data_IF_975221135312
#
_entry.id   IF_975221135312
#
_cell.length_a   1.000
_cell.length_b   1.000
_cell.length_c   1.000
_cell.angle_alpha   90.00
_cell.angle_beta   90.00
_cell.angle_gamma   90.00
#
_symmetry.space_group_name_H-M   'P 1'
#
loop_
_entity.id
_entity.type
_entity.pdbx_description
1 polymer ?
#
# COMPACT_ATOMS: atom_id res chain seq x y z
N UNK A 1 -11.05 -24.45 -49.79
CA UNK A 1 -10.26 -24.26 -48.84
C UNK A 1 -10.72 -25.41 -47.73
N UNK A 2 -10.02 -26.37 -47.10
CA UNK A 2 -10.85 -27.84 -46.66
C UNK A 2 -10.19 -27.38 -44.73
N UNK A 3 -11.09 -26.48 -44.28
CA UNK A 3 -10.39 -26.83 -42.77
C UNK A 3 -10.71 -28.27 -42.65
N UNK A 4 -9.15 -28.62 -42.18
CA UNK A 4 -8.63 -29.78 -41.66
C UNK A 4 -9.31 -29.78 -40.02
N UNK A 5 -10.24 -30.60 -40.08
CA UNK A 5 -10.45 -31.17 -38.28
C UNK A 5 -9.42 -31.47 -37.54
N UNK A 6 -9.26 -30.22 -37.12
CA UNK A 6 -7.89 -30.82 -35.85
C UNK A 6 -8.77 -31.36 -34.72
N UNK A 7 -8.70 -32.53 -34.79
CA UNK A 7 -8.94 -33.62 -33.51
C UNK A 7 -8.57 -32.93 -32.08
N UNK A 8 -9.92 -32.10 -31.70
CA UNK A 8 -9.66 -31.28 -30.27
C UNK A 8 -8.88 -31.92 -29.48
N UNK A 9 -7.57 -31.65 -29.30
CA UNK A 9 -6.29 -32.03 -28.34
C UNK A 9 -6.92 -32.10 -26.62
N UNK A 10 -7.64 -32.61 -26.22
CA UNK A 10 -7.96 -31.96 -24.49
C UNK A 10 -6.69 -31.92 -23.49
N UNK A 11 -6.61 -30.46 -23.72
CA UNK A 11 -5.54 -30.43 -22.38
C UNK A 11 -6.17 -30.58 -20.58
N UNK A 12 -4.98 -30.90 -20.29
CA UNK A 12 -5.51 -31.50 -18.52
C UNK A 12 -5.66 -30.17 -17.89
N UNK A 13 -6.43 -30.20 -17.21
CA UNK A 13 -6.95 -29.01 -16.17
C UNK A 13 -5.74 -28.61 -15.40
N UNK A 14 -5.16 -29.34 -14.97
CA UNK A 14 -3.83 -29.43 -13.79
C UNK A 14 -2.78 -28.71 -13.98
N UNK A 15 -2.53 -28.41 -16.15
CA UNK A 15 -1.60 -27.68 -16.33
C UNK A 15 -1.74 -26.28 -16.53
N UNK A 16 -3.64 -25.77 -16.81
CA UNK A 16 -3.75 -24.47 -16.54
C UNK A 16 -3.47 -24.23 -15.38
N UNK A 17 -3.62 -24.69 -13.94
CA UNK A 17 -3.67 -24.38 -12.99
C UNK A 17 -2.28 -24.74 -12.60
N UNK A 18 -1.48 -25.21 -12.90
CA UNK A 18 -0.13 -25.13 -12.88
C UNK A 18 0.65 -23.67 -13.28
N UNK A 19 0.26 -23.48 -14.60
CA UNK A 19 0.50 -22.28 -15.15
C UNK A 19 -0.51 -20.86 -14.67
N UNK A 20 -1.27 -21.15 -13.94
CA UNK A 20 -1.95 -19.71 -13.28
C UNK A 20 -0.97 -19.63 -11.93
N UNK A 21 -0.73 -21.09 -11.08
CA UNK A 21 0.45 -20.65 -9.88
C UNK A 21 1.29 -20.10 -10.29
N UNK A 22 2.07 -20.84 -11.16
CA UNK A 22 3.56 -20.32 -11.55
C UNK A 22 3.67 -18.67 -12.31
N UNK A 23 2.56 -18.23 -12.79
CA UNK A 23 2.92 -17.31 -13.43
C UNK A 23 2.47 -15.55 -12.95
N UNK A 24 1.61 -16.56 -11.75
CA UNK A 24 0.85 -15.47 -10.56
C UNK A 24 2.37 -15.07 -9.79
N UNK A 25 2.84 -16.64 -9.33
CA UNK A 25 4.01 -16.03 -8.87
C UNK A 25 5.24 -15.24 -9.09
N UNK A 26 5.58 -15.79 -10.47
CA UNK A 26 6.71 -15.01 -11.37
C UNK A 26 6.18 -13.34 -11.23
N UNK A 27 5.10 -12.99 -10.71
CA UNK A 27 4.54 -11.62 -11.41
C UNK A 27 4.33 -10.83 -10.03
N UNK A 28 4.36 -11.67 -8.88
CA UNK A 28 3.99 -11.16 -7.61
C UNK A 28 5.96 -10.49 -7.48
N UNK A 29 6.84 -12.29 -7.69
CA UNK A 29 8.48 -11.36 -7.24
C UNK A 29 9.23 -10.59 -8.43
N UNK A 30 8.66 -9.90 -9.53
CA UNK A 30 8.72 -9.38 -9.86
C UNK A 30 9.36 -7.95 -9.36
N UNK A 31 10.90 -7.80 -10.17
CA UNK A 31 11.59 -7.06 -9.42
C UNK A 31 11.93 -6.24 -10.72
N UNK A 32 11.44 -4.64 -10.28
CA UNK A 32 11.38 -2.71 -11.03
C UNK A 32 12.53 -2.89 -11.91
N UNK A 33 13.72 -3.48 -11.22
CA UNK A 33 15.25 -3.23 -11.64
C UNK A 33 15.64 -4.38 -12.97
N UNK A 34 15.24 -5.53 -12.96
CA UNK A 34 15.37 -6.76 -13.78
C UNK A 34 14.87 -6.76 -15.15
N UNK A 35 13.32 -5.76 -14.66
CA UNK A 35 12.70 -5.46 -15.92
C UNK A 35 13.65 -3.86 -16.85
N UNK A 36 14.15 -3.10 -16.28
CA UNK A 36 14.74 -1.67 -16.91
C UNK A 36 16.31 -2.39 -17.56
N UNK A 37 16.65 -3.47 -16.95
CA UNK A 37 17.79 -3.82 -17.19
C UNK A 37 17.81 -4.80 -18.43
N UNK A 38 16.52 -5.50 -19.16
CA UNK A 38 16.41 -5.89 -19.89
C UNK A 38 15.95 -5.55 -21.27
N UNK A 39 15.88 -3.70 -20.86
CA UNK A 39 15.24 -2.84 -21.92
C UNK A 39 16.58 -2.48 -22.61
N UNK A 40 17.15 -2.15 -21.78
CA UNK A 40 19.07 -1.64 -22.38
C UNK A 40 19.67 -2.29 -23.32
N UNK A 41 19.84 -3.39 -23.44
CA UNK A 41 19.87 -3.90 -24.34
C UNK A 41 19.05 -3.71 -26.08
N UNK A 42 18.27 -2.78 -26.07
CA UNK A 42 17.70 -2.98 -27.61
C UNK A 42 17.65 -1.29 -27.59
N UNK A 43 18.76 -0.66 -29.06
CA UNK A 43 19.09 0.93 -29.35
C UNK A 43 18.22 1.11 -29.34
N UNK A 44 16.96 1.43 -29.54
CA UNK A 44 15.48 1.69 -29.15
C UNK A 44 14.94 2.44 -28.18
N UNK A 45 14.81 3.39 -27.54
CA UNK A 45 14.29 3.91 -26.53
C UNK A 45 13.13 4.07 -26.58
N UNK A 46 12.29 2.78 -25.98
CA UNK A 46 11.49 2.66 -25.51
C UNK A 46 10.17 3.01 -24.33
N UNK A 47 11.55 4.15 -24.12
CA UNK A 47 11.29 5.40 -22.97
C UNK A 47 10.30 6.14 -22.90
N UNK A 48 10.21 6.14 -24.06
CA UNK A 48 8.42 7.27 -24.75
C UNK A 48 7.13 6.34 -24.24
N UNK A 49 7.08 5.47 -23.88
CA UNK A 49 5.69 4.66 -23.46
C UNK A 49 6.41 3.81 -22.44
N UNK A 50 6.00 4.13 -20.82
CA UNK A 50 6.76 3.01 -19.85
C UNK A 50 5.24 2.20 -19.87
N UNK A 51 4.11 2.31 -20.21
CA UNK A 51 3.22 1.45 -20.34
C UNK A 51 3.00 0.21 -20.96
N UNK A 52 3.16 0.44 -22.35
CA UNK A 52 3.28 -0.77 -23.43
C UNK A 52 4.72 -1.39 -22.93
N UNK A 53 5.65 -0.35 -22.65
CA UNK A 53 7.26 -1.69 -22.17
C UNK A 53 6.99 -2.54 -21.33
N UNK A 54 6.29 -1.85 -20.09
CA UNK A 54 5.95 -2.59 -18.73
C UNK A 54 4.88 -3.97 -19.43
N UNK A 55 3.72 -3.92 -19.95
CA UNK A 55 2.99 -4.92 -20.63
C UNK A 55 3.84 -5.62 -21.38
N UNK A 56 4.79 -5.25 -22.44
CA UNK A 56 5.61 -6.51 -23.42
C UNK A 56 6.15 -7.27 -22.44
N UNK A 57 6.80 -6.54 -21.53
CA UNK A 57 7.82 -7.32 -20.38
C UNK A 57 7.02 -8.67 -19.97
N UNK A 58 5.60 -8.31 -19.28
CA UNK A 58 5.04 -9.10 -18.57
C UNK A 58 4.00 -10.10 -19.20
N UNK A 59 4.09 -9.75 -20.60
CA UNK A 59 3.72 -10.69 -21.48
C UNK A 59 4.99 -11.58 -21.78
N UNK A 60 5.57 -11.14 -21.67
CA UNK A 60 7.08 -12.19 -22.24
C UNK A 60 7.27 -12.89 -21.21
N UNK A 61 6.99 -12.37 -19.96
CA UNK A 61 7.15 -13.50 -18.76
C UNK A 61 6.12 -14.48 -18.60
N UNK A 62 5.13 -14.17 -18.97
CA UNK A 62 3.82 -15.25 -19.04
C UNK A 62 4.08 -16.06 -20.22
N UNK A 63 4.35 -15.84 -21.25
CA UNK A 63 5.30 -16.61 -22.46
C UNK A 63 6.60 -17.86 -21.96
N UNK A 64 7.38 -16.99 -21.06
CA UNK A 64 7.91 -18.02 -20.71
C UNK A 64 7.40 -19.08 -19.61
N UNK A 65 7.34 -18.65 -18.76
CA UNK A 65 6.05 -19.45 -17.77
C UNK A 65 5.45 -20.89 -18.22
N UNK A 66 4.58 -20.05 -19.50
CA UNK A 66 3.72 -21.48 -20.23
C UNK A 66 4.65 -22.16 -21.22
N UNK A 67 5.96 -21.94 -21.56
CA UNK A 67 6.94 -22.66 -22.09
C UNK A 67 7.43 -23.59 -21.35
N UNK A 68 8.11 -23.04 -19.52
CA UNK A 68 8.12 -24.05 -18.59
C UNK A 68 7.42 -24.89 -18.09
N UNK A 69 6.03 -24.63 -18.06
CA UNK A 69 5.06 -25.23 -17.92
C UNK A 69 5.04 -26.43 -18.55
N UNK A 70 4.80 -26.13 -20.03
CA UNK A 70 4.53 -27.13 -21.02
C UNK A 70 5.66 -28.56 -20.91
N UNK A 71 6.80 -27.72 -20.71
CA UNK A 71 8.08 -28.77 -20.99
C UNK A 71 7.97 -29.41 -19.67
N UNK A 72 7.68 -29.36 -18.45
CA UNK A 72 7.38 -29.66 -17.55
C UNK A 72 6.93 -31.29 -18.10
N UNK A 73 5.45 -30.46 -17.91
CA UNK A 73 4.45 -31.42 -18.28
C UNK A 73 4.68 -32.69 -19.09
N UNK A 74 5.55 -32.35 -20.33
CA UNK A 74 6.10 -33.19 -20.84
C UNK A 74 7.03 -34.38 -20.86
N UNK A 75 7.98 -33.91 -19.92
CA UNK A 75 8.99 -34.62 -19.51
C UNK A 75 8.20 -35.52 -17.82
N UNK A 76 6.75 -35.02 -17.55
CA UNK A 76 6.39 -35.76 -16.56
C UNK A 76 5.86 -37.02 -17.36
N UNK A 77 4.72 -36.83 -18.47
CA UNK A 77 4.36 -37.74 -19.09
C UNK A 77 5.20 -38.87 -19.97
N UNK A 78 6.52 -38.26 -20.56
CA UNK A 78 7.66 -38.90 -21.08
C UNK A 78 7.86 -39.97 -19.75
N UNK A 79 8.27 -40.20 -18.60
CA UNK A 79 8.78 -40.39 -17.28
C UNK A 79 7.90 -41.81 -16.89
N UNK A 80 6.00 -41.60 -17.15
CA UNK A 80 4.70 -42.44 -16.98
C UNK A 80 4.77 -43.68 -17.96
N UNK A 81 5.49 -43.20 -18.89
CA UNK A 81 5.23 -45.04 -19.80
C UNK A 81 3.88 -44.68 -20.39
N UNK A 82 3.06 -44.33 -20.48
CA UNK A 82 1.45 -44.05 -21.01
C UNK A 82 1.64 -44.26 -22.19
N UNK A 83 0.90 -45.74 -22.80
CA UNK A 83 1.41 -46.12 -24.02
C UNK A 83 0.34 -44.63 -25.41
N UNK A 84 -0.81 -44.05 -24.56
CA UNK A 84 -1.45 -42.72 -25.11
C UNK A 84 -0.46 -41.30 -24.85
N UNK A 85 0.42 -41.27 -25.43
CA UNK A 85 1.19 -40.17 -25.27
C UNK A 85 0.14 -38.98 -25.92
N UNK A 86 -0.14 -37.83 -25.19
CA UNK A 86 -0.84 -36.35 -25.47
C UNK A 86 0.26 -35.39 -25.67
N UNK A 87 0.82 -35.60 -27.08
CA UNK A 87 1.73 -34.46 -26.93
C UNK A 87 1.25 -32.82 -27.03
N UNK A 88 1.18 -32.22 -25.65
CA UNK A 88 0.52 -30.68 -26.10
C UNK A 88 1.89 -29.80 -25.90
N UNK A 89 1.62 -29.21 -27.36
CA UNK A 89 2.72 -28.12 -27.69
C UNK A 89 2.13 -27.02 -27.03
N UNK A 90 3.30 -25.93 -26.85
CA UNK A 90 2.95 -24.32 -26.48
C UNK A 90 2.11 -23.76 -27.14
N UNK A 91 1.44 -23.69 -28.46
CA UNK A 91 1.15 -23.43 -29.53
C UNK A 91 -0.64 -23.66 -29.25
N UNK A 92 -0.99 -24.94 -29.26
CA UNK A 92 -1.78 -25.76 -28.98
C UNK A 92 -2.52 -25.35 -27.05
N UNK A 93 -1.54 -24.90 -26.30
CA UNK A 93 -2.27 -24.95 -24.57
C UNK A 93 -2.65 -23.34 -25.17
N UNK A 94 -1.28 -22.33 -25.82
CA UNK A 94 -2.15 -20.56 -26.03
C UNK A 94 -3.03 -20.44 -26.83
N UNK A 95 -3.69 -21.89 -27.78
CA UNK A 95 -4.91 -21.45 -28.27
C UNK A 95 -6.14 -21.66 -27.49
N UNK A 96 -6.03 -22.74 -26.69
CA UNK A 96 -7.25 -23.10 -25.88
C UNK A 96 -7.03 -21.88 -24.43
N UNK A 97 -5.74 -21.68 -24.27
CA UNK A 97 -5.88 -20.72 -23.11
C UNK A 97 -7.04 -19.29 -23.52
N UNK A 98 -6.79 -19.06 -24.94
CA UNK A 98 -7.80 -17.57 -25.43
C UNK A 98 -9.11 -18.06 -25.42
N UNK A 99 -9.48 -19.67 -25.88
CA UNK A 99 -10.46 -20.32 -25.93
C UNK A 99 -11.03 -19.96 -24.54
N UNK A 100 -10.40 -20.34 -23.05
CA UNK A 100 -10.76 -20.52 -22.16
C UNK A 100 -11.93 -19.62 -21.47
N UNK A 101 -11.63 -18.22 -21.51
CA UNK A 101 -12.09 -17.27 -20.91
C UNK A 101 -13.49 -17.30 -21.53
N UNK A 102 -13.91 -18.15 -22.44
CA UNK A 102 -15.23 -17.92 -23.06
C UNK A 102 -16.19 -19.39 -23.09
N UNK A 103 -15.50 -20.32 -22.27
CA UNK A 103 -16.19 -21.40 -21.86
C UNK A 103 -16.53 -21.24 -20.34
N UNK A 104 -17.96 -21.76 -20.69
CA UNK A 104 -19.02 -21.89 -19.76
C UNK A 104 -19.04 -22.99 -18.87
N UNK A 105 -17.97 -24.26 -19.05
CA UNK A 105 -17.52 -25.29 -18.30
C UNK A 105 -16.27 -25.60 -17.14
N UNK A 106 -15.79 -23.87 -17.55
CA UNK A 106 -14.47 -23.75 -16.50
C UNK A 106 -14.65 -24.19 -15.26
N UNK A 107 -13.95 -25.09 -14.89
CA UNK A 107 -13.82 -25.61 -13.05
C UNK A 107 -14.19 -23.98 -12.42
N UNK A 108 -14.21 -23.71 -11.30
CA UNK A 108 -14.30 -22.97 -10.54
C UNK A 108 -12.82 -22.67 -10.11
N UNK A 109 -11.86 -23.91 -9.58
CA UNK A 109 -10.31 -23.51 -9.19
C UNK A 109 -9.33 -23.11 -10.16
N UNK A 110 -9.57 -23.44 -11.65
CA UNK A 110 -9.13 -22.64 -12.95
C UNK A 110 -9.36 -21.27 -13.07
N UNK A 111 -10.42 -21.06 -13.00
CA UNK A 111 -10.95 -19.63 -12.86
C UNK A 111 -10.72 -18.48 -11.91
N UNK A 112 -10.81 -19.15 -10.30
CA UNK A 112 -10.06 -18.65 -9.66
C UNK A 112 -8.68 -18.18 -9.23
N UNK A 113 -7.66 -19.14 -9.74
CA UNK A 113 -6.46 -18.95 -10.45
C UNK A 113 -6.12 -18.38 -11.73
N UNK A 114 -6.87 -18.58 -12.45
CA UNK A 114 -7.08 -17.29 -13.71
C UNK A 114 -7.25 -15.57 -13.15
N UNK A 115 -8.62 -15.55 -12.29
CA UNK A 115 -8.72 -14.43 -12.03
C UNK A 115 -7.13 -13.94 -10.67
N UNK A 116 -6.54 -15.10 -10.13
CA UNK A 116 -5.16 -14.31 -8.84
C UNK A 116 -4.25 -13.87 -10.00
N UNK A 117 -4.13 -14.33 -11.62
CA UNK A 117 -2.72 -14.11 -12.17
C UNK A 117 -3.39 -13.02 -12.72
N UNK A 118 -4.66 -12.84 -13.20
CA UNK A 118 -4.95 -11.42 -13.83
C UNK A 118 -4.79 -9.94 -12.77
N UNK A 119 -4.94 -10.41 -11.17
CA UNK A 119 -4.79 -9.56 -10.33
C UNK A 119 -3.00 -9.30 -10.28
N UNK A 120 -2.57 -10.59 -10.15
CA UNK A 120 -0.78 -10.03 -9.84
C UNK A 120 -0.21 -9.67 -11.39
N UNK A 121 -1.08 -9.56 -12.26
CA UNK A 121 -0.78 -8.97 -13.52
C UNK A 121 -0.87 -7.51 -13.57
N UNK A 122 -1.86 -7.32 -13.51
CA UNK A 122 -2.15 -5.63 -12.70
C UNK A 122 -1.32 -5.03 -11.50
N UNK A 123 -1.01 -5.21 -10.34
CA UNK A 123 -0.16 -5.35 -9.75
C UNK A 123 1.23 -5.21 -10.27
N UNK A 124 1.91 -6.16 -11.45
CA UNK A 124 3.02 -6.23 -11.56
C UNK A 124 3.32 -4.98 -12.64
N UNK A 125 2.19 -4.65 -13.41
CA UNK A 125 1.88 -3.50 -14.49
C UNK A 125 2.57 -2.33 -13.61
N UNK A 126 1.57 -2.21 -12.49
CA UNK A 126 1.35 -1.00 -12.21
C UNK A 126 2.89 -0.85 -10.83
N UNK A 127 3.64 -1.86 -10.80
CA UNK A 127 4.88 -1.93 -10.10
C UNK A 127 5.80 -1.39 -11.00
N UNK A 128 5.49 -2.11 -12.20
CA UNK A 128 7.02 -1.41 -13.42
C UNK A 128 6.85 -0.41 -13.73
N UNK A 129 5.60 0.49 -13.85
CA UNK A 129 5.50 1.77 -14.40
C UNK A 129 5.60 2.43 -13.06
N UNK A 130 5.42 2.66 -11.96
CA UNK A 130 6.16 3.20 -10.81
C UNK A 130 7.61 3.24 -10.44
N UNK A 131 8.09 2.20 -10.91
CA UNK A 131 9.65 2.03 -10.77
C UNK A 131 10.19 2.51 -11.69
N UNK A 132 9.41 2.81 -13.15
CA UNK A 132 10.04 3.33 -14.32
C UNK A 132 10.10 4.54 -14.06
N UNK A 133 8.92 5.51 -13.29
CA UNK A 133 8.63 6.73 -13.58
C UNK A 133 9.59 7.31 -12.40
N UNK A 134 9.26 6.78 -11.56
CA UNK A 134 10.76 6.95 -10.22
C UNK A 134 11.64 7.21 -10.84
N UNK A 135 13.01 5.96 -11.19
CA UNK A 135 13.64 5.83 -12.03
C UNK A 135 14.14 7.15 -13.17
N UNK A 136 13.16 7.58 -13.73
CA UNK A 136 12.96 8.73 -14.90
C UNK A 136 13.31 9.96 -13.90
N UNK A 137 12.54 10.17 -12.66
CA UNK A 137 12.41 11.44 -11.97
C UNK A 137 13.75 11.60 -11.31
N UNK A 138 14.38 10.69 -10.54
CA UNK A 138 15.93 10.28 -9.97
C UNK A 138 16.84 10.58 -11.04
N UNK A 139 16.67 10.08 -12.17
CA UNK A 139 18.10 9.93 -13.38
C UNK A 139 18.36 11.27 -14.15
N UNK A 140 19.53 11.40 -14.31
CA UNK A 140 20.26 12.91 -14.49
C UNK A 140 19.44 13.98 -15.05
N UNK A 141 19.87 15.37 -16.17
CA UNK A 141 18.98 16.12 -16.23
C UNK A 141 18.32 15.95 -17.39
N UNK A 142 19.33 15.08 -18.57
CA UNK A 142 18.92 14.28 -20.06
C UNK A 142 17.61 14.20 -19.94
N UNK A 143 17.55 12.77 -19.26
CA UNK A 143 16.05 12.55 -19.25
C UNK A 143 15.00 12.77 -18.32
N UNK A 144 15.29 13.92 -17.68
CA UNK A 144 14.47 14.66 -17.22
C UNK A 144 14.25 15.85 -18.45
N UNK A 145 14.75 16.65 -19.19
CA UNK A 145 14.42 17.01 -20.80
C UNK A 145 14.07 16.66 -21.69
N UNK A 146 13.78 15.36 -22.36
CA UNK A 146 12.98 14.45 -22.48
C UNK A 146 11.60 14.04 -22.20
N UNK A 147 11.75 14.08 -21.28
CA UNK A 147 10.57 13.63 -20.71
C UNK A 147 9.39 15.46 -20.31
N UNK A 148 10.01 16.59 -20.51
CA UNK A 148 9.32 17.37 -20.71
C UNK A 148 9.15 17.96 -22.07
N UNK A 149 10.13 18.12 -22.73
CA UNK A 149 10.06 17.74 -24.05
C UNK A 149 8.87 17.05 -24.80
N UNK A 150 8.98 15.45 -24.27
CA UNK A 150 7.66 14.22 -24.41
C UNK A 150 6.90 15.33 -24.23
N UNK A 151 6.35 15.69 -23.12
CA UNK A 151 5.09 16.47 -22.10
C UNK A 151 4.55 17.83 -22.78
N UNK A 152 5.58 18.61 -23.42
CA UNK A 152 5.43 20.30 -24.46
C UNK A 152 5.30 20.01 -25.84
N UNK A 153 5.80 19.20 -26.64
CA UNK A 153 6.07 18.82 -27.40
C UNK A 153 5.33 18.24 -28.26
N UNK A 154 4.06 17.13 -27.54
CA UNK A 154 2.92 16.63 -28.06
C UNK A 154 1.57 17.84 -28.18
N UNK A 155 1.96 18.53 -29.88
CA UNK A 155 1.00 19.11 -29.89
C UNK A 155 -0.23 19.65 -30.45
N UNK A 156 -1.03 18.37 -29.43
CA UNK A 156 -2.17 17.67 -29.30
C UNK A 156 -2.60 17.85 -27.75
N UNK A 157 -3.24 18.88 -27.29
CA UNK A 157 -3.92 18.58 -26.02
C UNK A 157 -4.35 17.55 -25.85
N UNK A 158 -3.89 16.54 -25.22
CA UNK A 158 -4.21 15.16 -24.30
C UNK A 158 -5.97 15.00 -24.11
N UNK A 159 -6.59 14.82 -25.22
CA UNK A 159 -7.80 14.73 -24.70
C UNK A 159 -8.20 13.61 -23.84
N UNK A 160 -8.77 13.60 -22.67
CA UNK A 160 -9.21 12.83 -21.73
C UNK A 160 -10.02 11.48 -22.79
N UNK A 161 -9.43 10.71 -23.31
CA UNK A 161 -10.13 9.32 -23.77
C UNK A 161 -10.68 8.88 -22.81
N UNK A 162 -11.74 7.81 -22.69
CA UNK A 162 -11.98 7.22 -21.89
C UNK A 162 -11.55 6.01 -21.48
N UNK A 163 -10.97 5.24 -22.03
CA UNK A 163 -9.98 3.70 -22.55
C UNK A 163 -8.96 4.20 -21.49
N UNK A 164 -8.44 5.29 -21.69
CA UNK A 164 -6.85 5.76 -20.94
C UNK A 164 -7.33 6.46 -19.71
N UNK A 165 -8.42 6.57 -19.09
CA UNK A 165 -9.33 7.23 -17.94
C UNK A 165 -9.14 5.89 -16.90
N UNK A 166 -9.99 5.13 -17.58
CA UNK A 166 -10.49 3.74 -17.04
C UNK A 166 -9.13 2.96 -16.55
N UNK A 167 -8.00 3.19 -17.54
CA UNK A 167 -7.30 2.27 -17.29
C UNK A 167 -5.87 3.48 -15.77
N UNK A 168 -6.37 4.12 -15.77
CA UNK A 168 -5.53 5.50 -14.81
C UNK A 168 -6.33 5.00 -13.47
N UNK A 169 -7.11 4.77 -13.65
CA UNK A 169 -8.05 4.49 -12.81
C UNK A 169 -7.72 2.89 -12.17
N UNK A 170 -8.10 1.91 -12.79
CA UNK A 170 -7.24 0.96 -12.70
C UNK A 170 -6.07 0.49 -11.98
N UNK A 171 -5.14 1.71 -12.54
CA UNK A 171 -3.75 1.71 -11.88
C UNK A 171 -3.45 2.37 -11.13
N UNK A 172 -3.87 3.30 -10.48
CA UNK A 172 -4.74 3.54 -9.09
C UNK A 172 -5.02 2.91 -8.17
N UNK A 173 -6.16 2.16 -8.58
CA UNK A 173 -6.44 0.81 -7.72
C UNK A 173 -5.86 -0.02 -7.04
N UNK A 174 -4.82 -0.30 -8.41
CA UNK A 174 -3.81 -1.48 -8.16
C UNK A 174 -2.50 -0.87 -7.25
N UNK A 175 -2.57 0.39 -7.25
CA UNK A 175 -1.09 1.20 -6.54
C UNK A 175 -1.65 1.16 -5.22
N UNK A 176 -2.79 0.88 -4.77
CA UNK A 176 -3.27 0.76 -3.75
C UNK A 176 -3.33 -0.46 -2.77
N UNK A 177 -3.65 -1.26 -3.74
CA UNK A 177 -3.24 -2.67 -3.00
C UNK A 177 -1.33 -3.19 -3.02
N UNK A 178 -0.55 -2.71 -3.54
CA UNK A 178 0.77 -2.52 -3.62
C UNK A 178 1.52 -2.67 -2.53
N UNK A 179 2.17 -3.33 -1.78
CA UNK A 179 3.26 -3.28 -0.32
C UNK A 179 3.83 -2.26 0.10
N UNK A 180 4.46 -1.88 -1.53
CA UNK A 180 5.86 -0.98 -1.37
C UNK A 180 4.86 0.73 -1.11
N UNK A 181 3.72 0.93 -1.88
CA UNK A 181 2.92 1.74 -1.72
C UNK A 181 2.36 1.77 -0.58
N UNK A 182 1.71 1.10 0.31
CA UNK A 182 1.30 1.11 1.51
C UNK A 182 2.34 1.59 2.23
N UNK A 183 3.47 0.72 2.42
CA UNK A 183 4.57 1.05 2.90
C UNK A 183 5.63 2.48 3.14
N UNK A 184 5.31 3.20 1.65
CA UNK A 184 5.33 4.69 1.02
C UNK A 184 4.50 5.40 2.74
N UNK A 185 2.69 5.40 1.79
CA UNK A 185 2.20 6.41 2.69
C UNK A 185 2.25 6.05 4.26
N UNK A 186 2.45 4.79 5.02
CA UNK A 186 2.75 4.75 6.39
C UNK A 186 3.97 5.39 6.93
N UNK A 187 5.14 5.22 6.76
CA UNK A 187 6.33 5.66 6.84
C UNK A 187 7.08 6.74 6.45
N UNK A 188 6.62 6.59 5.23
CA UNK A 188 7.00 8.11 4.01
C UNK A 188 8.66 8.03 3.38
N UNK A 189 9.19 6.77 3.96
CA UNK A 189 10.60 6.39 3.42
C UNK A 189 10.56 6.30 1.73
N UNK A 190 11.06 5.41 1.02
CA UNK A 190 11.38 5.80 -0.63
C UNK A 190 10.26 4.27 -1.06
N UNK A 191 9.71 5.29 -2.01
CA UNK A 191 8.41 4.16 -3.02
C UNK A 191 9.09 2.71 -3.65
N UNK A 192 10.56 2.73 -3.20
CA UNK A 192 11.48 1.43 -3.97
C UNK A 192 12.57 1.64 -3.13
N UNK A 193 13.12 0.73 -2.53
CA UNK A 193 14.56 0.88 -1.42
C UNK A 193 15.63 0.94 -2.80
N UNK A 194 15.59 0.40 -3.94
CA UNK A 194 16.79 0.42 -4.39
C UNK A 194 17.07 0.60 -6.06
N UNK A 195 16.36 2.03 -5.78
CA UNK A 195 17.51 3.43 -6.05
C UNK A 195 19.16 3.48 -6.19
N UNK A 196 20.22 3.27 -7.26
CA UNK A 196 21.31 3.60 -6.87
C UNK A 196 21.76 4.54 -5.80
N UNK A 197 22.30 4.55 -5.03
CA UNK A 197 22.86 5.95 -4.00
C UNK A 197 23.20 7.15 -4.67
N UNK A 198 23.71 6.77 -5.55
CA UNK A 198 25.11 8.10 -6.73
C UNK A 198 23.67 8.73 -7.36
N UNK A 199 22.46 8.67 -7.54
CA UNK A 199 21.74 8.86 -8.29
C UNK A 199 20.98 9.93 -6.88
N UNK A 200 20.71 9.19 -5.89
CA UNK A 200 20.26 9.34 -5.21
C UNK A 200 20.61 10.94 -4.14
N UNK A 201 21.85 11.47 -4.24
CA UNK A 201 22.52 12.59 -3.21
C UNK A 201 21.85 13.70 -3.76
N UNK A 202 22.16 13.64 -5.25
CA UNK A 202 21.37 15.32 -5.81
C UNK A 202 20.28 15.44 -5.65
N UNK A 203 19.56 14.58 -5.77
CA UNK A 203 17.64 14.11 -5.79
C UNK A 203 17.82 14.41 -4.46
N UNK A 204 18.17 13.90 -3.17
CA UNK A 204 17.63 14.13 -1.58
C UNK A 204 18.14 15.73 -1.24
N UNK A 205 19.08 16.57 -1.84
CA UNK A 205 19.35 17.51 -1.60
C UNK A 205 17.94 18.76 -1.88
N UNK A 206 17.94 18.52 -3.29
CA UNK A 206 16.43 19.25 -3.31
C UNK A 206 14.71 18.59 -3.20
N UNK A 207 15.07 17.35 -2.69
CA UNK A 207 13.77 17.13 -1.62
C UNK A 207 13.99 17.38 -0.18
N UNK A 208 14.91 18.00 0.24
CA UNK A 208 14.93 18.03 1.22
C UNK A 208 14.58 19.48 2.00
N UNK A 209 14.25 20.29 1.05
CA UNK A 209 13.75 21.92 1.03
C UNK A 209 12.30 21.98 1.39
N UNK A 210 11.67 21.54 0.36
CA UNK A 210 10.01 21.69 0.20
C UNK A 210 9.30 20.56 1.11
N UNK A 211 9.68 19.29 1.93
CA UNK A 211 9.36 18.19 2.34
C UNK A 211 8.73 17.81 3.33
N UNK A 212 8.79 18.66 3.92
CA UNK A 212 8.20 19.12 5.38
C UNK A 212 6.30 18.82 5.19
N UNK A 213 6.03 19.00 3.99
CA UNK A 213 4.32 18.81 3.12
C UNK A 213 4.14 16.91 2.93
N UNK A 214 5.51 16.21 3.09
CA UNK A 214 5.00 14.58 2.35
C UNK A 214 4.71 14.28 3.49
N UNK A 215 4.91 14.59 4.82
CA UNK A 215 4.72 14.09 6.07
C UNK A 215 3.03 12.85 6.26
N UNK A 216 2.37 13.55 5.29
CA UNK A 216 0.48 13.27 5.43
C UNK A 216 1.11 12.08 4.26
N UNK A 217 0.53 11.17 4.49
CA UNK A 217 -0.50 10.02 4.01
C UNK A 217 -1.13 10.52 2.79
N UNK A 218 -2.04 11.63 2.46
CA UNK A 218 -2.85 12.15 1.60
C UNK A 218 -2.05 13.07 0.76
N UNK A 219 -0.55 13.98 0.82
CA UNK A 219 0.07 14.05 0.08
C UNK A 219 1.14 12.64 -0.59
N UNK A 220 1.44 11.72 -0.04
CA UNK A 220 2.42 10.67 -0.39
C UNK A 220 1.20 9.96 -1.80
N UNK A 221 -0.06 9.66 -1.46
CA UNK A 221 -0.75 9.23 -2.54
C UNK A 221 -1.06 10.18 -3.31
N UNK A 222 -0.75 11.14 -3.39
CA UNK A 222 -1.02 12.39 -4.59
C UNK A 222 0.01 12.08 -5.35
N UNK A 223 1.29 12.40 -4.50
CA UNK A 223 2.50 11.66 -5.78
C UNK A 223 2.54 10.96 -6.15
N UNK A 224 2.08 9.50 -5.56
CA UNK A 224 1.50 8.35 -6.56
C UNK A 224 0.79 8.20 -7.67
N UNK A 225 0.00 9.14 -7.37
CA UNK A 225 -1.36 9.46 -8.72
C UNK A 225 -0.29 10.49 -9.44
N UNK A 226 0.58 10.94 -8.72
CA UNK A 226 1.20 11.96 -10.20
C UNK A 226 1.89 11.19 -11.20
N UNK A 227 2.85 10.14 -10.32
CA UNK A 227 3.61 9.25 -11.12
C UNK A 227 2.94 8.29 -12.39
N UNK A 228 1.85 8.34 -11.67
CA UNK A 228 0.80 7.36 -12.74
C UNK A 228 0.32 8.64 -14.05
N UNK A 229 0.22 8.97 -13.87
CA UNK A 229 -0.62 9.88 -14.61
C UNK A 229 0.35 10.64 -15.62
N UNK A 230 1.66 10.83 -15.27
CA UNK A 230 3.36 10.92 -16.03
C UNK A 230 3.19 9.67 -16.69
N UNK A 231 3.07 8.61 -15.94
CA UNK A 231 3.57 7.53 -16.72
C UNK A 231 2.43 7.55 -18.30
N UNK A 232 1.06 8.00 -18.03
CA UNK A 232 -0.03 7.79 -19.01
C UNK A 232 0.43 8.95 -19.68
N UNK A 233 1.37 9.92 -19.89
CA UNK A 233 1.54 10.51 -20.57
C UNK A 233 0.76 12.20 -20.76
N UNK A 234 0.11 12.65 -19.23
CA UNK A 234 -0.49 13.48 -18.71
C UNK A 234 0.06 14.30 -17.72
N UNK A 235 0.21 15.42 -17.98
CA UNK A 235 0.48 16.81 -17.10
C UNK A 235 -0.28 16.24 -15.48
N UNK A 236 0.11 16.26 -14.53
CA UNK A 236 -1.25 16.40 -13.49
C UNK A 236 -1.72 17.23 -13.27
N UNK A 237 -1.52 18.47 -13.36
CA UNK A 237 -1.96 19.74 -12.74
C UNK A 237 -3.25 19.64 -14.25
N UNK A 238 -2.73 18.87 -15.20
CA UNK A 238 -3.93 19.63 -16.25
C UNK A 238 -5.13 18.12 -15.77
N UNK A 239 -4.25 16.90 -15.41
CA UNK A 239 -5.30 15.59 -15.53
C UNK A 239 -6.18 16.50 -14.24
N UNK A 240 -5.87 17.13 -13.47
CA UNK A 240 -6.37 17.47 -11.84
C UNK A 240 -7.61 18.28 -12.21
N UNK A 241 -7.37 19.54 -13.12
CA UNK A 241 -8.20 20.00 -13.52
C UNK A 241 -9.33 19.78 -14.19
N UNK A 242 -8.83 19.02 -15.31
CA UNK A 242 -10.03 18.09 -16.09
C UNK A 242 -10.78 16.72 -15.43
N UNK A 243 -10.17 16.03 -14.23
CA UNK A 243 -11.03 15.76 -13.34
C UNK A 243 -11.81 16.15 -12.48
N UNK A 244 -11.49 17.48 -12.09
CA UNK A 244 -12.09 18.43 -11.42
C UNK A 244 -13.51 19.23 -12.32
N UNK A 245 -13.31 19.00 -13.86
CA UNK A 245 -14.50 19.49 -14.71
C UNK A 245 -15.22 18.69 -15.24
N UNK A 246 -15.06 17.15 -15.26
CA UNK A 246 -15.75 16.40 -15.19
C UNK A 246 -16.42 15.63 -13.77
N UNK A 247 -16.29 15.70 -12.75
CA UNK A 247 -16.71 15.24 -11.65
C UNK A 247 -17.08 16.35 -10.61
N UNK A 248 -16.56 17.15 -10.22
CA UNK A 248 -17.07 18.58 -9.64
C UNK A 248 -17.87 19.11 -10.25
N UNK A 249 -17.47 20.19 -11.22
CA UNK A 249 -18.16 21.13 -12.06
C UNK A 249 -19.54 20.07 -12.77
N UNK A 250 -19.60 19.55 -13.25
CA UNK A 250 -20.38 18.68 -14.03
C UNK A 250 -20.54 19.07 -15.59
N UNK A 251 -19.31 19.85 -16.23
CA UNK A 251 -19.33 20.21 -17.42
C UNK A 251 -20.06 19.43 -18.57
N UNK A 252 -21.61 19.67 -18.54
CA UNK A 252 -22.36 18.73 -19.73
C UNK A 252 -22.09 19.00 -21.33
N UNK A 253 -20.64 19.95 -21.63
CA UNK A 253 -19.98 20.10 -22.95
C UNK A 253 -19.33 18.57 -22.82
N UNK A 254 -18.38 17.76 -21.90
CA UNK A 254 -18.06 16.71 -21.67
C UNK A 254 -18.77 15.86 -21.87
N UNK A 255 -18.60 14.34 -22.77
CA UNK A 255 -19.06 13.38 -23.11
C UNK A 255 -18.83 12.58 -22.13
N UNK A 256 -17.35 12.39 -21.10
CA UNK A 256 -17.23 11.85 -20.02
C UNK A 256 -18.37 11.79 -18.92
N UNK A 257 -18.78 13.42 -18.81
CA UNK A 257 -19.76 13.62 -17.67
C UNK A 257 -20.61 12.54 -17.04
N UNK A 258 -21.59 11.95 -18.76
CA UNK A 258 -22.78 10.85 -18.36
C UNK A 258 -22.32 9.68 -18.89
N UNK A 259 -20.96 9.21 -18.42
CA UNK A 259 -20.60 8.00 -18.39
C UNK A 259 -20.56 7.30 -16.81
N UNK A 260 -21.90 6.80 -17.16
CA UNK A 260 -22.11 5.57 -15.39
C UNK A 260 -21.12 4.99 -15.34
N UNK A 261 -20.44 4.32 -16.21
CA UNK A 261 -18.94 3.39 -15.90
C UNK A 261 -18.02 4.00 -15.19
N UNK A 262 -17.52 5.15 -16.07
CA UNK A 262 -16.67 5.83 -15.88
C UNK A 262 -16.71 6.80 -14.56
N UNK A 263 -18.04 7.18 -14.15
CA UNK A 263 -18.36 7.51 -12.46
C UNK A 263 -18.06 6.88 -11.84
N UNK A 264 -18.62 5.59 -11.80
CA UNK A 264 -18.99 4.20 -10.77
C UNK A 264 -17.41 3.94 -10.36
N UNK A 265 -16.38 3.66 -11.92
CA UNK A 265 -15.46 3.13 -11.28
C UNK A 265 -13.80 4.06 -10.28
N UNK A 266 -14.55 5.64 -11.20
CA UNK A 266 -13.98 6.85 -10.44
C UNK A 266 -14.72 7.33 -8.88
N UNK A 267 -15.45 6.33 -8.41
CA UNK A 267 -16.34 6.57 -7.19
C UNK A 267 -16.04 5.54 -6.10
N UNK A 268 -16.03 4.44 -6.86
CA UNK A 268 -14.82 3.19 -6.14
C UNK A 268 -13.63 3.61 -6.12
N UNK A 269 -13.07 4.48 -6.69
CA UNK A 269 -11.34 4.60 -6.61
C UNK A 269 -11.12 5.98 -5.14
N UNK A 270 -12.10 6.65 -4.74
CA UNK A 270 -12.29 7.66 -4.44
C UNK A 270 -12.69 7.17 -2.99
N UNK A 271 -13.41 5.81 -2.59
CA UNK A 271 -13.71 5.11 -1.36
C UNK A 271 -12.58 4.33 -1.19
N UNK A 272 -11.63 3.80 -2.13
CA UNK A 272 -10.67 3.10 -1.49
C UNK A 272 -9.32 3.73 -1.18
N UNK A 273 -8.85 5.21 -1.98
CA UNK A 273 -8.33 6.62 -1.60
C UNK A 273 -8.27 6.03 -0.28
N UNK A 274 -10.04 6.53 0.44
CA UNK A 274 -10.09 7.40 1.31
C UNK A 274 -9.90 6.19 2.78
N UNK A 275 -10.36 4.83 2.34
CA UNK A 275 -10.14 3.91 3.24
C UNK A 275 -8.28 3.75 3.46
N UNK A 276 -7.43 4.01 2.41
CA UNK A 276 -6.21 3.91 2.09
C UNK A 276 -5.48 4.73 3.21
N UNK A 277 -5.55 6.23 2.89
CA UNK A 277 -5.95 7.24 3.74
C UNK A 277 -5.43 7.20 5.13
N UNK A 278 -6.75 6.69 5.67
CA UNK A 278 -7.09 6.81 7.05
C UNK A 278 -6.40 5.64 7.79
N UNK A 279 -6.57 4.21 7.22
CA UNK A 279 -5.68 3.22 7.42
C UNK A 279 -4.23 3.16 7.72
N UNK A 280 -3.51 4.25 6.72
CA UNK A 280 -2.41 4.48 6.84
C UNK A 280 -1.80 5.76 8.00
N UNK A 281 -3.05 6.22 8.39
CA UNK A 281 -3.08 7.45 9.42
C UNK A 281 -3.28 6.93 10.74
N UNK A 282 -3.60 5.69 11.15
CA UNK A 282 -3.87 4.84 11.49
C UNK A 282 -3.03 4.26 12.34
N UNK A 283 -2.16 3.47 11.51
CA UNK A 283 -1.07 2.96 11.38
C UNK A 283 0.18 3.77 11.83
N UNK A 284 0.58 4.98 11.36
CA UNK A 284 1.80 6.26 11.29
C UNK A 284 1.24 6.49 13.04
N UNK A 285 0.01 7.05 13.29
CA UNK A 285 0.01 7.46 14.38
C UNK A 285 -0.09 5.89 15.96
N UNK A 286 -0.50 4.60 15.42
CA UNK A 286 -0.14 3.52 16.43
C UNK A 286 1.57 3.47 16.68
N UNK A 287 2.19 3.56 15.43
CA UNK A 287 3.36 2.96 15.29
C UNK A 287 4.13 4.47 15.79
N UNK A 288 3.72 5.46 16.05
CA UNK A 288 4.36 6.67 16.80
C UNK A 288 3.98 6.97 18.13
N UNK A 289 2.63 6.35 18.38
CA UNK A 289 2.16 5.93 19.88
C UNK A 289 3.38 4.72 20.53
N UNK A 290 3.45 3.92 19.64
CA UNK A 290 4.14 2.46 20.23
C UNK A 290 5.77 2.96 20.05
N UNK A 291 6.50 4.33 19.61
CA UNK A 291 7.96 4.40 19.23
C UNK A 291 7.91 5.63 20.87
N UNK A 292 6.48 6.56 21.10
CA UNK A 292 6.76 7.26 22.52
C UNK A 292 6.45 6.32 23.62
N UNK A 293 5.96 5.35 23.66
CA UNK A 293 5.72 4.24 24.92
C UNK A 293 6.65 3.30 25.18
N UNK A 294 7.69 3.10 23.99
CA UNK A 294 8.16 1.87 23.80
C UNK A 294 10.13 2.71 24.72
N UNK A 295 10.43 2.61 25.69
CA UNK A 295 11.40 2.47 26.82
C UNK A 295 12.57 1.67 25.78
N UNK A 296 12.36 1.34 24.65
CA UNK A 296 13.56 0.30 24.10
C UNK A 296 14.96 1.36 24.39
N UNK A 297 14.52 2.76 23.65
CA UNK A 297 16.12 3.37 23.97
C UNK A 297 16.46 3.59 24.90
N UNK A 298 15.75 3.84 26.16
CA UNK A 298 15.68 3.80 27.35
C UNK A 298 16.13 2.75 28.30
N UNK A 299 16.53 1.94 28.20
CA UNK A 299 17.00 0.84 28.39
C UNK A 299 16.28 -0.26 28.93
N UNK A 300 14.25 0.01 28.32
CA UNK A 300 13.63 -0.74 29.30
C UNK A 300 13.49 -1.49 28.16
N UNK A 301 14.14 -3.08 27.75
CA UNK A 301 14.60 -4.19 27.34
C UNK A 301 14.27 -5.00 28.63
N UNK A 302 13.03 -5.22 29.02
CA UNK A 302 12.58 -6.53 29.68
C UNK A 302 12.32 -7.76 28.79
N UNK A 303 13.68 -8.80 28.11
CA UNK A 303 13.38 -9.76 27.27
C UNK A 303 13.40 -10.82 28.35
N UNK A 304 12.01 -11.39 28.24
CA UNK A 304 11.49 -12.60 28.97
C UNK A 304 12.22 -13.79 27.82
N UNK A 305 13.64 -14.05 28.34
CA UNK A 305 14.67 -15.04 27.41
C UNK A 305 14.01 -16.57 27.93
N UNK A 306 13.28 -16.74 28.86
CA UNK A 306 12.67 -17.86 28.61
C UNK A 306 11.47 -17.90 29.38
N UNK A 307 10.83 -18.62 29.06
CA UNK A 307 9.83 -19.23 29.87
C UNK A 307 9.57 -20.60 30.06
N UNK A 308 10.01 -21.25 30.66
CA UNK A 308 10.07 -22.77 31.52
C UNK A 308 8.59 -23.08 31.84
N UNK A 309 7.69 -23.74 31.09
CA UNK A 309 6.63 -24.72 31.69
C UNK A 309 7.26 -25.80 31.60
N UNK A 310 7.50 -25.83 32.86
CA UNK A 310 7.64 -27.26 33.48
C UNK A 310 6.11 -27.84 34.10
N UNK A 311 5.24 -27.89 33.15
CA UNK A 311 4.34 -28.77 33.34
C UNK A 311 5.03 -30.27 33.47
N UNK A 312 4.18 -30.85 34.85
CA UNK A 312 5.10 -32.32 34.81
C UNK A 312 3.71 -32.97 35.24
N UNK A 313 3.44 -34.34 34.39
CA UNK A 313 2.74 -35.24 34.64
C UNK A 313 2.40 -35.84 35.95
N UNK A 314 1.45 -35.51 36.68
CA UNK A 314 1.98 -36.18 37.83
C UNK A 314 0.82 -37.51 38.36
N UNK A 315 1.25 -38.91 37.86
CA UNK A 315 0.67 -39.82 38.25
C UNK A 315 -0.33 -39.63 39.27
N UNK A 316 -1.74 -40.38 39.28
CA UNK A 316 -2.92 -40.18 40.63
C UNK A 316 -2.30 -41.07 41.63
N UNK A 317 -0.55 -40.99 41.94
CA UNK A 317 -0.39 -41.62 43.31
C UNK A 317 0.71 -40.69 43.60
N UNK A 318 0.89 -40.08 43.02
CA UNK A 318 1.33 -38.61 43.27
C UNK A 318 3.35 -38.57 42.91
N UNK A 319 3.51 -39.51 42.05
CA UNK A 319 4.98 -40.27 41.35
C UNK A 319 5.22 -38.98 39.58
N UNK A 320 6.48 -38.20 39.70
CA UNK A 320 6.84 -37.64 38.57
C UNK A 320 7.19 -38.89 37.79
N UNK A 321 6.81 -38.20 36.86
CA UNK A 321 7.68 -39.25 35.21
C UNK A 321 8.74 -38.95 34.88
N UNK A 322 9.48 -39.06 35.66
CA UNK A 322 11.21 -38.63 34.79
C UNK A 322 11.64 -39.93 34.71
N UNK A 323 11.95 -40.83 33.72
CA UNK A 323 13.53 -41.18 33.31
C UNK A 323 13.41 -41.32 31.89
N UNK A 324 14.49 -40.38 30.54
CA UNK A 324 14.84 -40.54 29.44
C UNK A 324 16.05 -39.66 29.40
N UNK A 325 16.80 -40.41 29.45
CA UNK A 325 18.65 -39.42 29.09
C UNK A 325 18.14 -38.49 27.83
N UNK A 326 18.73 -37.61 27.77
CA UNK A 326 19.89 -37.02 26.43
C UNK A 326 20.13 -35.83 26.70
N UNK A 327 21.29 -35.75 27.12
CA UNK A 327 22.47 -34.42 27.33
C UNK A 327 22.30 -33.22 27.32
N UNK A 328 23.24 -33.10 28.83
CA UNK A 328 23.39 -31.87 28.77
C UNK A 328 24.70 -30.48 28.27
N UNK A 329 25.12 -30.99 27.46
CA UNK A 329 25.65 -30.12 26.17
C UNK A 329 25.52 -29.83 24.90
N UNK A 330 23.83 -29.22 24.55
CA UNK A 330 24.00 -28.82 23.18
C UNK A 330 23.08 -27.48 23.45
N UNK A 331 24.18 -26.55 23.03
CA UNK A 331 23.83 -25.10 22.79
C UNK A 331 23.11 -24.74 22.11
N UNK A 332 21.76 -24.10 22.74
CA UNK A 332 20.54 -24.04 21.95
C UNK A 332 21.05 -23.15 20.26
N UNK A 333 20.20 -24.18 19.33
CA UNK A 333 20.46 -23.50 18.02
C UNK A 333 19.56 -22.17 17.95
N UNK A 334 19.75 -21.09 17.52
CA UNK A 334 19.30 -19.69 17.48
C UNK A 334 17.85 -20.29 16.65
N UNK A 335 17.00 -20.00 17.84
CA UNK A 335 15.42 -20.25 17.08
C UNK A 335 15.41 -18.40 17.00
N UNK A 336 14.92 -18.45 15.68
CA UNK A 336 15.06 -17.26 14.76
C UNK A 336 13.44 -16.45 15.76
N UNK A 337 13.76 -15.59 15.55
CA UNK A 337 12.18 -14.39 16.55
C UNK A 337 11.32 -15.12 15.92
N UNK A 338 10.35 -15.20 16.50
CA UNK A 338 8.91 -15.28 16.46
C UNK A 338 8.43 -13.74 16.23
N UNK A 339 7.80 -13.21 15.05
CA UNK A 339 7.40 -11.89 15.17
C UNK A 339 6.54 -11.59 15.68
N UNK A 340 6.16 -10.28 16.36
CA UNK A 340 5.19 -9.55 17.06
C UNK A 340 4.23 -10.51 17.64
N UNK A 341 4.06 -11.01 18.54
CA UNK A 341 2.69 -11.56 19.30
C UNK A 341 1.66 -10.98 18.59
N UNK A 342 1.22 -11.54 17.68
CA UNK A 342 -0.10 -11.03 16.64
C UNK A 342 -1.20 -10.64 18.26
N UNK A 343 -1.37 -9.45 18.24
CA UNK A 343 -2.58 -9.02 18.96
C UNK A 343 -3.70 -9.82 18.65
N UNK A 344 -4.39 -10.73 19.76
CA UNK A 344 -6.03 -11.61 19.19
C UNK A 344 -6.67 -10.55 18.68
N UNK A 345 -7.45 -11.01 16.93
CA UNK A 345 -8.41 -10.42 16.34
C UNK A 345 -9.22 -9.40 17.51
N UNK A 346 -9.44 -10.03 18.11
CA UNK A 346 -10.72 -9.43 19.41
C UNK A 346 -10.06 -8.01 20.31
N UNK A 347 -8.57 -7.76 20.56
CA UNK A 347 -8.25 -7.10 21.06
C UNK A 347 -7.72 -6.10 19.85
N UNK A 348 -7.53 -6.65 18.54
CA UNK A 348 -7.20 -5.32 17.71
C UNK A 348 -8.44 -4.71 17.57
N UNK A 349 -9.82 -5.51 16.41
CA UNK A 349 -10.82 -4.97 17.02
C UNK A 349 -11.43 -3.85 18.31
N UNK A 350 -10.74 -4.48 19.58
CA UNK A 350 -11.29 -3.68 20.62
C UNK A 350 -10.27 -2.13 20.37
N UNK A 351 -9.09 -2.51 20.41
CA UNK A 351 -7.84 -1.11 20.24
C UNK A 351 -8.91 -0.59 18.99
N UNK A 352 -9.16 -1.00 17.82
CA UNK A 352 -9.55 0.07 16.69
C UNK A 352 -10.94 0.54 17.29
N UNK A 353 -12.14 -0.09 18.14
CA UNK A 353 -13.00 0.57 18.73
C UNK A 353 -12.84 2.10 19.15
N UNK A 354 -11.66 1.62 20.37
CA UNK A 354 -11.34 2.73 21.30
C UNK A 354 -10.66 3.51 20.21
N UNK A 355 -9.72 3.55 19.13
CA UNK A 355 -9.19 4.41 18.39
C UNK A 355 -10.31 5.25 17.86
N UNK A 356 -11.45 4.83 16.89
CA UNK A 356 -12.30 5.28 16.62
C UNK A 356 -13.07 6.13 17.28
N UNK A 357 -13.30 5.65 18.89
CA UNK A 357 -14.11 6.32 19.79
C UNK A 357 -13.26 7.94 20.03
N UNK A 358 -11.89 7.39 19.72
CA UNK A 358 -10.88 8.44 20.55
C UNK A 358 -10.99 10.15 19.27
N UNK A 359 -10.95 9.47 17.84
CA UNK A 359 -11.00 10.06 16.77
C UNK A 359 -12.23 11.19 16.46
N UNK A 360 -13.33 10.21 16.76
CA UNK A 360 -14.75 10.58 17.03
C UNK A 360 -14.63 11.92 17.75
N UNK A 361 -14.37 11.78 19.12
CA UNK A 361 -13.89 12.77 20.19
C UNK A 361 -12.96 13.68 19.84
N UNK A 362 -12.17 13.91 19.26
CA UNK A 362 -10.94 14.43 18.61
C UNK A 362 -11.29 15.59 17.35
N UNK A 363 -12.33 15.29 16.87
CA UNK A 363 -13.60 15.60 15.30
C UNK A 363 -14.32 16.56 16.27
N UNK A 364 -15.16 16.08 17.27
CA UNK A 364 -15.81 16.63 17.76
C UNK A 364 -15.46 18.20 18.46
N UNK A 365 -14.10 17.85 19.61
CA UNK A 365 -13.33 19.19 20.53
C UNK A 365 -13.09 19.87 19.30
N UNK A 366 -12.37 19.52 18.08
CA UNK A 366 -11.77 20.52 16.83
C UNK A 366 -13.14 21.16 16.60
N UNK A 367 -13.72 20.59 16.00
CA UNK A 367 -15.56 21.14 15.44
C UNK A 367 -15.69 22.49 16.37
N UNK A 368 -16.30 21.77 17.78
CA UNK A 368 -16.62 23.29 18.55
C UNK A 368 -15.64 24.18 18.76
N UNK A 369 -14.32 24.05 19.16
CA UNK A 369 -13.22 25.12 18.62
C UNK A 369 -12.93 25.85 17.65
N UNK A 370 -13.15 25.37 16.33
CA UNK A 370 -13.31 26.22 15.60
C UNK A 370 -14.73 26.81 14.60
N UNK A 371 -15.97 26.58 15.55
CA UNK A 371 -17.42 26.90 15.32
C UNK A 371 -17.27 28.43 16.69
N UNK A 372 -16.39 28.38 17.43
CA UNK A 372 -16.78 29.18 18.57
C UNK A 372 -16.06 30.95 18.01
N UNK A 373 -16.36 31.65 18.70
CA UNK A 373 -15.59 33.24 17.69
C UNK A 373 -14.48 33.12 18.59
N UNK A 374 -13.24 33.75 17.88
CA UNK A 374 -11.90 33.87 18.61
C UNK A 374 -11.69 33.69 19.69
N UNK A 375 -12.27 34.95 20.24
CA UNK A 375 -12.11 35.43 21.76
C UNK A 375 -12.59 34.57 22.32
N UNK A 376 -13.57 33.78 22.57
CA UNK A 376 -14.20 32.76 23.15
C UNK A 376 -13.29 31.62 23.37
N UNK A 377 -13.10 31.05 22.15
CA UNK A 377 -12.20 29.70 21.38
C UNK A 377 -10.77 30.17 22.39
N UNK A 378 -10.19 31.63 22.33
CA UNK A 378 -8.98 31.58 23.29
C UNK A 378 -9.03 31.43 24.40
N UNK A 379 -10.08 31.70 25.33
CA UNK A 379 -10.54 31.88 26.64
C UNK A 379 -10.73 30.35 27.01
N UNK A 380 -10.98 29.68 26.01
CA UNK A 380 -11.37 27.93 26.39
C UNK A 380 -9.93 27.17 26.42
N UNK A 381 -8.97 27.85 25.35
CA UNK A 381 -7.60 27.12 24.94
C UNK A 381 -6.96 27.82 26.12
N UNK A 382 -7.02 28.73 27.00
CA UNK A 382 -6.19 29.26 27.80
C UNK A 382 -6.60 28.46 29.11
N UNK A 383 -7.65 28.46 29.39
CA UNK A 383 -8.11 27.15 30.38
C UNK A 383 -7.78 26.00 30.34
N UNK A 384 -8.29 25.25 28.82
CA UNK A 384 -7.52 23.82 28.64
C UNK A 384 -5.67 23.68 29.11
N UNK A 385 -5.31 24.74 28.84
CA UNK A 385 -3.68 24.76 29.08
C UNK A 385 -3.28 24.64 30.25
N UNK A 386 -4.34 26.17 31.55
CA UNK A 386 -3.96 25.88 32.54
C UNK A 386 -3.75 24.90 33.36
N UNK A 387 -5.29 23.89 33.28
CA UNK A 387 -5.49 22.49 33.40
C UNK A 387 -4.74 21.52 32.98
N UNK A 388 -4.00 21.70 31.94
CA UNK A 388 -2.78 20.64 31.82
C UNK A 388 -1.74 20.75 32.32
N UNK A 389 -0.78 22.18 32.79
CA UNK A 389 -0.18 22.73 33.40
C UNK A 389 -0.13 22.12 34.95
N UNK A 390 -1.39 21.98 35.21
CA UNK A 390 -1.62 21.74 36.93
C UNK A 390 -1.72 20.35 37.03
N UNK A 391 -2.32 19.91 36.08
CA UNK A 391 -2.41 18.21 35.58
C UNK A 391 -1.06 17.52 35.89
N UNK A 392 -0.75 17.90 34.79
CA UNK A 392 1.13 17.68 34.79
C UNK A 392 2.08 17.74 36.04
N UNK A 393 1.93 19.08 36.75
CA UNK A 393 2.46 19.05 37.91
C UNK A 393 2.17 18.17 39.29
N UNK A 394 0.46 17.58 38.98
CA UNK A 394 0.54 16.81 39.79
C UNK A 394 0.60 15.87 39.28
N UNK A 395 0.54 15.27 38.28
CA UNK A 395 1.07 13.60 37.99
C UNK A 395 3.23 13.80 38.04
N UNK A 396 3.82 14.62 38.15
CA UNK A 396 4.55 14.52 38.18
C UNK A 396 5.41 14.64 40.03
N UNK A 397 4.33 14.82 40.86
CA UNK A 397 4.78 14.39 42.11
C UNK A 397 4.66 13.49 42.69
N UNK A 398 3.63 12.59 42.03
CA UNK A 398 3.32 11.39 42.04
C UNK A 398 4.45 10.66 41.56
N UNK A 399 5.34 9.35 42.19
CA UNK A 399 5.87 8.17 41.96
C UNK A 399 5.60 7.62 40.92
N UNK A 400 7.02 7.39 40.22
CA UNK A 400 6.38 6.18 39.59
C UNK A 400 5.78 4.93 39.64
N UNK A 401 4.12 4.25 39.12
CA UNK A 401 3.97 3.21 40.33
C UNK A 401 2.56 3.15 39.59
N UNK A 402 1.90 1.99 40.55
CA UNK A 402 0.50 1.81 40.97
C UNK A 402 -0.38 3.43 40.94
N UNK A 403 -0.12 3.99 42.11
CA UNK A 403 -0.31 5.65 42.24
C UNK A 403 -0.53 6.49 41.29
N UNK A 404 0.38 6.49 40.21
CA UNK A 404 0.07 7.44 38.91
C UNK A 404 -0.57 6.77 37.99
N UNK A 405 -0.81 5.37 38.06
CA UNK A 405 -1.79 4.93 37.21
C UNK A 405 -2.89 5.00 37.54
N UNK A 406 -3.30 4.72 39.00
CA UNK A 406 -4.26 4.77 39.70
C UNK A 406 -5.36 6.26 39.10
N UNK A 407 -3.97 7.84 39.46
CA UNK A 407 -4.50 8.58 39.22
C UNK A 407 -4.89 9.33 37.64
N UNK A 408 -3.76 8.79 36.85
CA UNK A 408 -4.59 8.95 35.46
C UNK A 408 -5.75 7.96 35.24
N UNK A 409 -6.40 7.05 35.55
CA UNK A 409 -7.45 6.46 35.85
C UNK A 409 -8.76 7.16 36.03
N UNK A 410 -8.60 7.84 37.29
CA UNK A 410 -9.66 8.84 38.06
C UNK A 410 -9.67 9.80 37.15
N UNK A 411 -9.34 10.56 36.32
CA UNK A 411 -9.39 11.98 35.33
C UNK A 411 -10.80 12.17 34.97
N UNK A 412 -11.40 12.97 35.81
CA UNK A 412 -13.05 13.31 35.52
C UNK A 412 -13.07 13.45 34.14
N UNK A 413 -13.98 13.44 33.43
CA UNK A 413 -14.34 13.88 31.64
C UNK A 413 -14.02 15.07 31.38
N UNK A 414 -14.66 16.11 32.46
CA UNK A 414 -14.38 17.48 32.09
C UNK A 414 -12.71 18.00 31.75
N UNK A 415 -11.96 17.49 32.98
CA UNK A 415 -10.17 17.40 32.82
C UNK A 415 -10.01 16.80 31.67
N UNK A 416 -10.40 16.06 31.52
CA UNK A 416 -10.12 14.89 30.08
C UNK A 416 -10.42 15.83 28.58
N UNK A 417 -11.52 16.21 28.38
CA UNK A 417 -11.67 17.17 27.73
C UNK A 417 -10.90 18.39 27.37
N UNK A 418 -10.60 19.12 28.33
CA UNK A 418 -9.66 20.57 28.72
C UNK A 418 -8.47 19.61 27.82
N UNK A 419 -7.65 18.59 28.36
CA UNK A 419 -6.25 18.28 27.99
C UNK A 419 -6.43 17.48 26.50
N UNK A 420 -7.46 16.64 26.12
CA UNK A 420 -7.52 16.43 24.74
C UNK A 420 -7.53 17.91 23.59
N UNK A 421 -8.12 18.73 23.94
CA UNK A 421 -8.32 19.91 23.62
C UNK A 421 -6.72 20.98 23.40
N UNK A 422 -6.23 20.80 24.80
CA UNK A 422 -4.93 21.91 24.71
C UNK A 422 -3.74 20.58 23.50
N UNK A 423 -3.72 19.54 23.66
CA UNK A 423 -3.07 18.81 23.02
C UNK A 423 -3.48 18.61 21.37
N UNK A 424 -4.77 18.55 20.88
CA UNK A 424 -4.70 18.54 19.66
C UNK A 424 -4.66 20.19 19.15
N UNK A 425 -4.61 21.61 20.07
CA UNK A 425 -4.33 22.96 19.52
C UNK A 425 -2.96 23.10 19.54
N UNK A 426 -2.28 22.45 20.77
CA UNK A 426 -0.80 22.83 20.26
C UNK A 426 -0.37 21.75 18.88
N UNK A 427 -0.92 20.39 18.62
CA UNK A 427 0.13 19.86 17.74
C UNK A 427 -0.66 20.36 16.53
N UNK A 428 -1.79 21.07 16.14
CA UNK A 428 -2.13 21.66 15.21
C UNK A 428 -1.26 22.95 15.30
N UNK A 429 -0.86 23.81 16.11
CA UNK A 429 0.21 25.11 15.88
C UNK A 429 1.44 24.61 15.33
N UNK A 430 2.04 23.57 16.20
CA UNK A 430 2.96 22.70 15.71
C UNK A 430 2.97 22.57 14.47
N UNK A 431 2.29 21.35 13.58
CA UNK A 431 2.20 21.34 12.25
C UNK A 431 2.24 22.15 11.46
N UNK A 432 1.62 23.58 11.92
CA UNK A 432 1.51 24.98 10.99
C UNK A 432 3.00 25.70 11.71
N UNK A 433 3.86 25.11 11.72
CA UNK A 433 4.90 26.10 12.38
C UNK A 433 4.99 27.20 13.21
N UNK A 434 4.42 26.63 14.14
CA UNK A 434 4.15 27.38 15.26
C UNK A 434 3.48 28.78 15.06
N UNK A 435 2.48 28.27 13.86
CA UNK A 435 1.34 29.72 13.72
C UNK A 435 -0.10 29.21 14.27
N UNK A 436 -0.95 29.40 15.09
CA UNK A 436 -2.19 29.42 14.57
C UNK A 436 -2.72 29.10 13.12
N UNK A 437 -3.58 28.28 13.08
CA UNK A 437 -4.43 27.58 11.70
C UNK A 437 -5.69 29.00 11.25
N UNK A 438 -5.03 29.34 10.57
CA UNK A 438 -6.23 30.39 9.57
C UNK A 438 -7.26 29.75 9.43
N UNK A 439 -8.12 30.48 10.18
CA UNK A 439 -9.91 30.37 9.75
C UNK A 439 -9.96 31.27 8.79
N UNK A 440 -10.72 30.64 7.64
CA UNK A 440 -11.48 31.57 6.76
C UNK A 440 -12.61 32.03 7.63
N UNK A 441 -11.98 33.87 7.29
CA UNK A 441 -12.78 34.87 8.19
C UNK A 441 -14.35 34.59 6.96
N UNK A 442 -15.68 34.53 7.43
CA UNK A 442 -17.08 34.52 6.57
C UNK A 442 -16.97 35.65 6.40
N UNK A 443 -16.55 35.46 4.37
CA UNK A 443 -16.95 35.95 3.31
C UNK A 443 -18.41 36.19 3.49
N UNK A 444 -18.95 37.54 4.41
CA UNK A 444 -19.87 38.55 4.74
C UNK A 444 -20.68 38.39 3.53
N UNK A 445 -21.31 37.34 2.53
CA UNK A 445 -22.11 38.02 1.73
C UNK A 445 -23.18 39.13 1.89
N UNK A 446 -22.86 40.74 1.66
CA UNK A 446 -23.68 41.61 1.67
C UNK A 446 -24.26 41.29 0.66
#
# INVERSE_FOLDING_TARGET
>A
MTSTAVAAVMIPEELFLSFFKNATSALMYLKGSEAMEADDGNNNPSILDPLASSRRYILTLQQNVVREVVQEYQKQEESLHVDEYHDVTVAQFQVHLRLLSNDPNISSDVKAAMEGMNEAARLALCKLVLYWQQALTTSCTEKQRLEKRYLQESPIEPELDRTRLLEYFGLCQAALKLHSVKNFMIHGDKLFDYLPSECTAVAAEKFSVENEKILLPKSRLEYVQQLLAKAMGWDPVFLTKELQKIFVERDDSLALVHDDEVSKVFQELLQDMQIAIRTSFLQMQHEHQVQLLSDLENGGSTRVVSVKYSEYDITPDGHRLDEGVSDPAAAPETLTMEPAQELSDEQQKRQIRLAHEAAVLQQEILGELLRLPEHERNNRLEEAERTSQDFVKEVMTLPPGSDRIAFLRTVDPHTSRQLAMHKIWKGMIQANGGRPPMLAEKCEHQ
#
